data_IF_586431607787
#
_entry.id   IF_586431607787
#
_cell.length_a   1.000
_cell.length_b   1.000
_cell.length_c   1.000
_cell.angle_alpha   90.00
_cell.angle_beta   90.00
_cell.angle_gamma   90.00
#
_symmetry.space_group_name_H-M   'P 1'
#
loop_
_entity.id
_entity.type
_entity.pdbx_description
1 polymer ?
#
# COMPACT_ATOMS: atom_id res chain seq x y z
N UNK A 1 65.10 -20.25 31.19
CA UNK A 1 64.39 -21.63 30.11
C UNK A 1 64.01 -20.53 29.03
N UNK A 2 65.11 -19.32 28.86
CA UNK A 2 65.43 -18.45 27.82
C UNK A 2 66.35 -18.83 26.75
N UNK A 3 67.33 -19.16 27.02
CA UNK A 3 68.28 -19.52 26.16
C UNK A 3 67.77 -20.54 24.91
N UNK A 4 67.09 -21.98 24.96
CA UNK A 4 66.30 -22.37 24.21
C UNK A 4 65.95 -22.04 22.81
N UNK A 5 64.98 -20.90 23.52
CA UNK A 5 64.10 -20.04 22.40
C UNK A 5 64.39 -18.86 21.25
N UNK A 6 65.81 -18.53 21.57
CA UNK A 6 66.80 -17.76 20.69
C UNK A 6 67.80 -18.49 19.98
N UNK A 7 68.35 -19.71 20.25
CA UNK A 7 68.54 -20.62 19.17
C UNK A 7 68.07 -21.11 17.75
N UNK A 8 68.91 -20.45 16.97
CA UNK A 8 68.66 -20.47 15.76
C UNK A 8 66.94 -19.43 15.34
N UNK A 9 67.09 -18.46 15.79
CA UNK A 9 65.84 -17.24 16.00
C UNK A 9 65.75 -17.36 14.47
N UNK A 10 66.45 -16.76 13.62
CA UNK A 10 66.49 -16.73 12.11
C UNK A 10 65.82 -17.98 11.73
N UNK A 11 66.47 -19.16 11.74
CA UNK A 11 65.25 -20.39 11.23
C UNK A 11 64.04 -20.41 11.44
N UNK A 12 63.85 -19.93 12.73
CA UNK A 12 62.47 -20.48 13.54
C UNK A 12 61.75 -19.17 12.14
N UNK A 13 61.91 -17.90 12.43
CA UNK A 13 61.07 -16.97 11.83
C UNK A 13 61.15 -17.10 10.42
N UNK A 14 61.82 -18.02 9.70
CA UNK A 14 61.86 -18.52 8.30
C UNK A 14 60.81 -19.53 8.42
N UNK A 15 60.84 -20.22 9.38
CA UNK A 15 59.56 -21.39 8.93
C UNK A 15 58.38 -21.25 9.38
N UNK A 16 58.33 -20.22 10.56
CA UNK A 16 56.71 -19.64 10.28
C UNK A 16 56.55 -18.80 9.32
N UNK A 17 57.55 -17.91 8.53
CA UNK A 17 57.46 -17.42 7.08
C UNK A 17 56.71 -18.50 6.21
N UNK A 18 57.80 -19.36 6.26
CA UNK A 18 57.51 -20.22 4.87
C UNK A 18 56.35 -21.40 5.03
N UNK A 19 55.88 -21.50 6.31
CA UNK A 19 54.50 -22.09 6.58
C UNK A 19 53.64 -21.17 6.33
N UNK A 20 53.44 -20.03 6.19
CA UNK A 20 52.46 -18.95 6.31
C UNK A 20 52.20 -18.69 4.78
N UNK A 21 53.40 -18.71 4.15
CA UNK A 21 53.18 -18.80 2.44
C UNK A 21 52.70 -20.09 1.95
N UNK A 22 53.30 -21.17 2.68
CA UNK A 22 52.55 -22.61 2.07
C UNK A 22 51.16 -22.85 2.65
N UNK A 23 50.27 -22.11 3.62
CA UNK A 23 49.01 -21.88 4.50
C UNK A 23 48.59 -20.64 3.40
N UNK A 24 48.86 -20.02 3.06
CA UNK A 24 48.18 -18.70 1.89
C UNK A 24 48.06 -19.41 0.43
N UNK A 25 49.35 -19.89 -0.23
CA UNK A 25 49.12 -20.89 -1.21
C UNK A 25 48.38 -21.67 -1.70
N UNK A 26 48.06 -22.91 -0.18
CA UNK A 26 46.77 -23.64 0.12
C UNK A 26 45.63 -23.15 -0.08
N UNK A 27 45.38 -22.30 0.64
CA UNK A 27 44.04 -21.31 0.51
C UNK A 27 43.97 -20.85 -0.80
N UNK A 28 44.47 -20.28 -1.48
CA UNK A 28 44.49 -19.31 -2.82
C UNK A 28 44.33 -20.45 -3.70
N UNK A 29 45.08 -21.83 -3.32
CA UNK A 29 44.39 -22.86 -4.36
C UNK A 29 43.32 -23.94 -4.50
N UNK A 30 42.77 -23.80 -2.80
CA UNK A 30 41.70 -24.77 -2.45
C UNK A 30 40.60 -24.26 -2.14
N UNK A 31 40.71 -22.23 -2.34
CA UNK A 31 39.31 -21.69 -2.66
C UNK A 31 37.78 -22.26 -2.95
N UNK A 32 37.60 -23.08 -1.82
CA UNK A 32 36.13 -23.65 -2.67
C UNK A 32 35.08 -22.64 -2.08
N UNK A 33 34.07 -23.77 -3.07
CA UNK A 33 32.97 -22.92 -3.51
C UNK A 33 32.14 -22.80 -2.02
N UNK A 34 31.34 -21.70 -1.39
CA UNK A 34 30.65 -21.52 -0.33
C UNK A 34 29.12 -21.02 -1.38
N UNK A 35 28.10 -21.43 0.07
CA UNK A 35 26.98 -21.09 -0.61
C UNK A 35 26.44 -19.64 0.24
N UNK A 36 25.69 -18.74 -0.41
CA UNK A 36 25.28 -17.29 0.88
C UNK A 36 24.58 -17.31 0.06
N UNK A 37 23.77 -16.25 0.53
CA UNK A 37 22.54 -15.40 0.95
C UNK A 37 22.28 -14.14 0.97
N UNK A 38 21.69 -14.00 -0.37
CA UNK A 38 21.23 -12.26 -0.03
C UNK A 38 19.63 -12.19 -0.53
N UNK A 39 19.05 -11.06 0.77
CA UNK A 39 17.85 -10.14 0.23
C UNK A 39 17.66 -9.54 -0.82
N UNK A 40 16.69 -9.75 -2.10
CA UNK A 40 17.11 -9.06 -3.27
C UNK A 40 15.75 -8.46 -3.52
N UNK A 41 15.14 -7.13 -3.68
CA UNK A 41 14.22 -6.73 -4.07
C UNK A 41 13.28 -7.57 -5.09
N UNK A 42 12.43 -7.76 -5.03
CA UNK A 42 11.22 -8.34 -6.02
C UNK A 42 11.06 -6.95 -6.86
N UNK A 43 11.00 -7.56 -8.58
CA UNK A 43 10.46 -6.31 -8.99
C UNK A 43 9.24 -7.25 -10.25
N UNK A 44 8.48 -6.82 -10.79
CA UNK A 44 7.32 -7.27 -11.43
C UNK A 44 7.34 -6.47 -12.68
N UNK A 45 7.51 -7.14 -14.04
CA UNK A 45 6.93 -7.16 -14.93
C UNK A 45 6.42 -7.07 -15.51
N UNK A 46 5.99 -6.63 -16.83
CA UNK A 46 4.60 -7.17 -17.43
C UNK A 46 3.12 -6.79 -17.15
N UNK A 47 2.86 -5.50 -15.90
CA UNK A 47 1.88 -5.77 -16.11
C UNK A 47 0.79 -5.19 -16.35
N UNK A 48 1.07 -4.23 -17.66
CA UNK A 48 0.11 -3.89 -18.61
C UNK A 48 -0.56 -5.32 -19.72
N UNK A 49 0.13 -6.26 -19.11
CA UNK A 49 -0.60 -7.53 -19.90
C UNK A 49 -2.28 -7.82 -19.00
N UNK A 50 -2.34 -7.48 -18.09
CA UNK A 50 -3.04 -7.59 -16.83
C UNK A 50 -4.20 -6.79 -16.86
N UNK A 51 -3.76 -5.14 -17.11
CA UNK A 51 -4.40 -4.37 -17.14
C UNK A 51 -5.24 -3.94 -18.25
N UNK A 52 -4.53 -4.23 -19.61
CA UNK A 52 -4.58 -4.52 -20.97
C UNK A 52 -6.21 -5.04 -21.07
N UNK A 53 -6.17 -6.52 -20.03
CA UNK A 53 -7.49 -7.24 -19.95
C UNK A 53 -8.47 -7.03 -18.97
N UNK A 54 -8.70 -5.65 -18.35
CA UNK A 54 -9.35 -5.14 -17.30
C UNK A 54 -8.64 -5.85 -15.88
N UNK A 55 -7.77 -6.45 -16.23
CA UNK A 55 -7.64 -7.25 -14.58
C UNK A 55 -6.32 -6.17 -14.15
N UNK A 56 -6.44 -6.48 -12.50
CA UNK A 56 -5.44 -6.45 -11.42
C UNK A 56 -4.99 -7.63 -10.56
N UNK A 57 -3.80 -7.04 -9.89
CA UNK A 57 -3.10 -8.51 -9.91
C UNK A 57 -2.53 -8.28 -7.96
N UNK A 58 -2.50 -9.35 -7.08
CA UNK A 58 -2.42 -9.03 -5.93
C UNK A 58 -1.00 -10.02 -5.70
N UNK A 59 -0.22 -9.68 -4.82
CA UNK A 59 0.95 -10.78 -4.49
C UNK A 59 0.54 -11.27 -2.97
N UNK A 60 0.38 -13.12 -3.44
CA UNK A 60 -0.41 -13.82 -2.27
C UNK A 60 -0.03 -13.39 -0.61
N UNK A 61 1.44 -13.23 -0.78
CA UNK A 61 2.44 -12.89 0.54
C UNK A 61 2.88 -11.57 0.57
N UNK A 62 2.23 -10.47 0.15
CA UNK A 62 2.42 -8.76 -0.08
C UNK A 62 3.96 -8.87 -0.02
N UNK A 63 5.37 -9.83 -1.03
CA UNK A 63 6.56 -9.46 -0.75
C UNK A 63 6.69 -8.59 -1.64
N UNK A 64 7.75 -8.01 -0.79
CA UNK A 64 8.34 -6.90 -1.67
C UNK A 64 10.24 -7.53 -1.89
N UNK A 65 10.43 -8.47 -1.45
CA UNK A 65 11.42 -9.12 -1.50
C UNK A 65 12.04 -10.55 -1.54
N UNK A 66 12.80 -10.93 -2.60
CA UNK A 66 13.24 -12.79 -2.22
C UNK A 66 14.68 -12.66 -1.71
N UNK A 67 14.42 -13.90 -1.05
CA UNK A 67 16.04 -14.18 -0.37
C UNK A 67 16.78 -15.50 -1.67
N UNK A 68 17.98 -14.75 -2.53
CA UNK A 68 18.52 -15.56 -3.65
C UNK A 68 19.73 -15.94 -2.71
N UNK A 69 20.05 -17.21 -3.38
CA UNK A 69 21.05 -18.40 -2.74
C UNK A 69 21.65 -18.45 -4.16
N UNK A 70 23.22 -18.21 -3.72
CA UNK A 70 24.18 -18.62 -4.66
C UNK A 70 25.63 -19.32 -4.27
N UNK A 71 26.30 -19.52 -5.05
CA UNK A 71 27.41 -20.12 -4.59
C UNK A 71 28.48 -19.51 -5.78
N UNK A 72 29.38 -19.06 -4.47
CA UNK A 72 30.93 -18.59 -5.03
C UNK A 72 32.03 -18.79 -3.92
N UNK A 73 32.98 -18.28 -4.68
CA UNK A 73 34.70 -18.60 -4.09
C UNK A 73 34.60 -18.32 -2.70
N UNK A 74 34.98 -18.62 -1.63
CA UNK A 74 35.25 -18.13 -0.24
C UNK A 74 35.71 -16.89 -0.14
N UNK A 75 37.20 -16.41 -1.24
CA UNK A 75 37.59 -14.95 -0.68
C UNK A 75 36.99 -14.07 -1.52
N UNK A 76 35.92 -14.84 -2.69
CA UNK A 76 35.07 -13.77 -3.66
C UNK A 76 33.88 -12.90 -2.89
N UNK A 77 33.37 -13.73 -1.56
CA UNK A 77 32.40 -13.48 -0.80
C UNK A 77 31.79 -12.46 -0.07
N UNK A 78 32.80 -11.57 -0.07
CA UNK A 78 32.90 -11.08 1.00
C UNK A 78 32.67 -9.71 -0.08
N UNK A 79 32.42 -9.57 -1.71
CA UNK A 79 32.70 -8.75 -2.73
C UNK A 79 31.32 -8.54 -3.24
N UNK A 80 30.26 -9.90 -2.85
CA UNK A 80 28.92 -9.94 -3.74
C UNK A 80 28.17 -9.01 -2.98
N UNK A 81 27.05 -8.26 -3.32
CA UNK A 81 26.15 -7.11 -2.92
C UNK A 81 24.90 -7.63 -3.43
N UNK A 82 23.47 -6.83 -2.97
CA UNK A 82 22.52 -7.26 -3.26
C UNK A 82 22.32 -6.68 -4.51
N UNK A 83 22.69 -5.75 -5.07
CA UNK A 83 23.08 -4.99 -6.39
C UNK A 83 23.19 -5.63 -7.22
N UNK A 84 24.08 -7.11 -7.14
CA UNK A 84 24.87 -7.85 -8.61
C UNK A 84 23.65 -8.91 -8.48
N UNK A 85 22.36 -8.89 -7.93
CA UNK A 85 21.22 -9.62 -8.61
C UNK A 85 19.76 -8.56 -8.84
N UNK A 86 19.38 -9.23 -9.90
CA UNK A 86 18.17 -8.63 -10.03
C UNK A 86 17.37 -9.62 -10.11
N UNK A 87 16.13 -9.44 -9.27
CA UNK A 87 15.04 -10.64 -9.10
C UNK A 87 13.64 -9.78 -9.32
N UNK A 88 13.04 -10.59 -10.70
CA UNK A 88 11.97 -10.58 -11.01
C UNK A 88 11.15 -11.54 -11.39
N UNK A 89 9.54 -11.20 -11.05
CA UNK A 89 8.67 -11.95 -12.18
C UNK A 89 7.90 -11.76 -13.20
N UNK A 90 7.83 -12.27 -14.20
CA UNK A 90 7.13 -11.95 -15.47
C UNK A 90 5.75 -12.31 -15.50
N UNK A 91 4.80 -11.07 -15.42
CA UNK A 91 3.37 -11.67 -15.55
C UNK A 91 2.76 -12.16 -16.67
N UNK A 92 3.62 -11.67 -17.84
CA UNK A 92 3.49 -12.94 -19.14
C UNK A 92 3.70 -13.88 -18.75
N UNK A 93 4.43 -14.52 -18.16
CA UNK A 93 4.66 -15.91 -17.73
C UNK A 93 3.58 -16.32 -16.76
N UNK A 94 2.90 -15.77 -16.03
CA UNK A 94 1.97 -16.64 -15.17
C UNK A 94 1.00 -18.22 -15.55
N UNK A 95 0.95 -18.81 -14.70
CA UNK A 95 0.52 -19.86 -15.19
C UNK A 95 -0.93 -19.51 -14.57
N UNK A 96 -1.88 -19.01 -15.24
CA UNK A 96 -3.55 -18.66 -15.43
C UNK A 96 -4.21 -19.68 -13.57
N UNK A 97 -4.37 -20.93 -14.24
CA UNK A 97 -5.06 -21.93 -13.49
C UNK A 97 -4.74 -21.40 -12.07
N UNK A 98 -3.38 -20.90 -11.47
CA UNK A 98 -2.57 -21.25 -10.06
C UNK A 98 -2.61 -19.82 -9.56
N UNK A 99 -2.62 -18.99 -10.67
CA UNK A 99 -1.43 -17.53 -10.46
C UNK A 99 0.21 -18.12 -10.07
N UNK A 100 0.51 -19.00 -10.40
CA UNK A 100 1.86 -19.09 -10.14
C UNK A 100 2.84 -18.79 -11.33
N UNK A 101 3.50 -17.94 -10.74
CA UNK A 101 4.70 -16.77 -11.46
C UNK A 101 6.26 -17.64 -10.70
N UNK A 102 7.06 -17.85 -11.82
CA UNK A 102 8.35 -18.23 -11.75
C UNK A 102 8.86 -16.66 -10.98
N UNK A 103 10.09 -17.20 -10.42
CA UNK A 103 11.17 -16.21 -9.98
C UNK A 103 12.13 -16.74 -10.76
N UNK A 104 12.29 -15.13 -11.80
CA UNK A 104 14.07 -15.18 -12.17
C UNK A 104 14.84 -14.48 -11.86
N UNK A 105 15.97 -14.56 -11.61
CA UNK A 105 16.99 -13.96 -10.96
C UNK A 105 18.50 -13.64 -12.25
N UNK A 106 18.29 -12.18 -12.71
CA UNK A 106 19.47 -11.77 -13.53
C UNK A 106 20.93 -11.65 -12.39
N UNK A 107 22.25 -11.89 -13.06
CA UNK A 107 23.50 -12.15 -12.02
C UNK A 107 23.73 -10.95 -13.19
N UNK A 108 24.51 -10.28 -12.47
CA UNK A 108 25.84 -9.30 -12.80
C UNK A 108 27.05 -9.24 -12.64
N UNK A 109 27.35 -10.41 -11.66
CA UNK A 109 28.49 -10.37 -11.29
C UNK A 109 29.23 -11.43 -11.59
N UNK A 110 30.21 -12.28 -13.04
CA UNK A 110 30.80 -13.31 -13.05
C UNK A 110 31.58 -13.85 -12.12
N UNK A 111 31.40 -13.49 -11.10
CA UNK A 111 31.87 -14.28 -9.97
C UNK A 111 30.99 -15.31 -9.20
N UNK A 112 29.68 -15.19 -9.46
CA UNK A 112 28.78 -16.08 -9.12
C UNK A 112 28.55 -17.23 -9.88
N UNK A 113 28.41 -18.49 -9.20
CA UNK A 113 28.32 -19.91 -10.69
C UNK A 113 27.13 -20.38 -10.44
N UNK A 114 26.05 -20.08 -9.57
CA UNK A 114 24.76 -20.58 -9.39
C UNK A 114 23.99 -19.85 -8.93
N UNK A 115 22.79 -19.63 -9.08
CA UNK A 115 21.54 -19.13 -8.47
C UNK A 115 20.50 -19.60 -8.54
N UNK A 116 19.87 -19.42 -7.78
CA UNK A 116 18.37 -19.59 -7.08
C UNK A 116 17.63 -19.11 -6.05
N UNK A 117 16.21 -18.42 -6.80
CA UNK A 117 15.69 -18.25 -5.49
C UNK A 117 14.98 -18.90 -4.83
N UNK A 118 14.15 -18.02 -3.77
CA UNK A 118 13.94 -18.81 -2.80
C UNK A 118 12.52 -17.96 -1.70
N UNK A 119 11.78 -17.75 -2.37
CA UNK A 119 10.88 -18.90 -3.02
C UNK A 119 11.08 -18.90 -4.46
N UNK A 120 11.04 -20.03 -5.57
CA UNK A 120 10.93 -20.16 -6.73
C UNK A 120 10.34 -19.70 -7.36
N UNK A 121 8.75 -19.96 -6.85
CA UNK A 121 7.81 -19.40 -7.75
C UNK A 121 6.92 -18.97 -6.65
N UNK A 122 6.40 -17.35 -7.34
CA UNK A 122 5.61 -16.34 -6.16
C UNK A 122 4.01 -16.72 -6.96
N UNK A 123 2.91 -16.89 -5.77
CA UNK A 123 1.77 -16.84 -6.32
C UNK A 123 0.56 -15.72 -6.26
N UNK A 124 0.24 -15.44 -7.22
CA UNK A 124 -0.58 -14.23 -7.86
C UNK A 124 -1.84 -14.37 -8.05
N UNK A 125 -2.77 -13.19 -7.28
CA UNK A 125 -4.06 -13.53 -7.51
C UNK A 125 -4.49 -12.44 -8.41
N UNK A 126 -5.44 -12.48 -9.75
CA UNK A 126 -6.28 -11.46 -9.94
C UNK A 126 -7.70 -11.29 -10.25
N UNK A 127 -7.96 -10.05 -10.06
CA UNK A 127 -9.25 -9.64 -9.69
C UNK A 127 -9.40 -8.73 -10.81
N UNK A 128 -10.60 -8.91 -11.09
CA UNK A 128 -10.98 -7.73 -12.13
C UNK A 128 -11.29 -6.51 -12.11
N UNK A 129 -10.81 -5.28 -12.76
CA UNK A 129 -10.98 -3.88 -12.72
C UNK A 129 -12.35 -3.54 -12.60
N UNK A 130 -13.58 -3.40 -11.68
CA UNK A 130 -14.49 -2.61 -11.58
C UNK A 130 -14.47 -0.99 -11.37
N UNK A 131 -15.14 -0.48 -12.50
CA UNK A 131 -15.67 1.16 -12.13
C UNK A 131 -16.96 1.30 -12.07
N UNK A 132 -16.87 2.00 -10.86
CA UNK A 132 -18.30 2.39 -10.40
C UNK A 132 -18.21 3.95 -10.23
N UNK A 133 -19.77 4.68 -10.91
CA UNK A 133 -20.05 6.15 -10.32
C UNK A 133 -20.41 5.90 -8.51
N UNK A 134 -19.99 7.43 -8.18
CA UNK A 134 -20.80 7.56 -6.42
C UNK A 134 -21.29 8.51 -6.80
N UNK A 135 -22.30 8.64 -6.08
CA UNK A 135 -22.98 10.48 -5.78
C UNK A 135 -22.14 10.68 -4.57
N UNK A 136 -21.62 11.83 -4.32
CA UNK A 136 -21.00 12.47 -3.29
C UNK A 136 -22.24 12.84 -2.07
N UNK A 137 -22.06 12.17 -0.87
CA UNK A 137 -23.06 12.36 0.33
C UNK A 137 -22.37 13.35 0.92
N UNK A 138 -23.05 14.58 1.69
CA UNK A 138 -22.15 15.44 2.71
C UNK A 138 -22.39 14.97 3.98
N UNK A 139 -21.48 14.78 4.90
CA UNK A 139 -21.66 14.34 6.07
C UNK A 139 -21.23 15.43 7.24
N UNK A 140 -22.37 15.67 8.15
CA UNK A 140 -21.64 16.99 9.14
C UNK A 140 -21.27 16.38 10.19
N UNK A 141 -19.92 16.97 10.64
CA UNK A 141 -19.60 16.74 12.64
C UNK A 141 -19.68 17.83 13.10
N UNK A 142 -20.11 17.90 14.57
CA UNK A 142 -20.48 18.77 15.33
C UNK A 142 -21.34 19.87 15.70
N UNK A 143 -22.07 20.56 15.78
CA UNK A 143 -23.20 21.09 16.24
C UNK A 143 -23.34 22.54 15.56
N UNK A 144 -24.05 23.40 14.84
CA UNK A 144 -23.85 24.41 14.69
C UNK A 144 -24.30 25.66 16.21
N UNK A 145 -24.27 26.83 16.10
CA UNK A 145 -23.98 28.00 17.35
C UNK A 145 -25.87 28.09 17.79
N UNK A 146 -26.30 27.66 18.86
CA UNK A 146 -27.40 28.10 19.46
C UNK A 146 -28.18 29.32 18.89
N UNK A 147 -29.33 28.56 18.38
CA UNK A 147 -30.20 29.38 17.26
C UNK A 147 -30.23 28.75 15.76
N UNK A 148 -29.10 28.30 15.51
CA UNK A 148 -29.08 27.99 13.73
C UNK A 148 -29.16 26.55 13.26
N UNK A 149 -29.11 26.30 12.46
CA UNK A 149 -29.43 25.42 12.11
C UNK A 149 -28.46 24.62 10.62
N UNK A 150 -28.57 24.01 10.27
CA UNK A 150 -27.88 23.43 8.74
C UNK A 150 -29.02 23.26 7.85
N UNK A 151 -28.93 24.16 6.72
CA UNK A 151 -29.47 24.33 5.32
C UNK A 151 -29.52 23.09 4.49
N UNK A 152 -29.14 24.16 3.23
CA UNK A 152 -28.88 23.40 1.88
C UNK A 152 -27.38 23.33 1.73
N UNK A 153 -27.02 21.86 1.30
CA UNK A 153 -25.68 21.77 1.26
C UNK A 153 -25.25 21.77 -0.98
N UNK A 154 -24.51 22.05 -1.15
CA UNK A 154 -24.10 22.05 -2.29
C UNK A 154 -23.11 21.35 -2.55
N UNK A 155 -22.24 20.01 -3.19
CA UNK A 155 -21.04 19.77 -3.75
C UNK A 155 -20.95 19.90 -4.71
N UNK A 156 -19.45 20.05 -5.20
CA UNK A 156 -18.90 19.98 -6.41
C UNK A 156 -17.95 19.41 -6.59
N UNK A 157 -17.52 18.43 -7.33
CA UNK A 157 -18.52 17.68 -8.28
C UNK A 157 -19.51 17.43 -7.66
N UNK A 158 -21.08 16.89 -8.14
CA UNK A 158 -22.16 16.00 -7.21
C UNK A 158 -21.75 14.64 -7.72
N UNK A 159 -20.85 13.92 -8.09
CA UNK A 159 -20.58 12.63 -8.28
C UNK A 159 -19.10 12.15 -8.51
N UNK A 160 -18.30 11.06 -8.60
CA UNK A 160 -17.41 10.47 -8.93
C UNK A 160 -17.01 9.23 -9.24
N UNK A 161 -16.17 8.81 -10.11
CA UNK A 161 -15.88 7.30 -10.21
C UNK A 161 -14.85 6.80 -9.56
N UNK A 162 -14.90 5.87 -9.18
CA UNK A 162 -14.11 4.91 -8.00
C UNK A 162 -13.77 3.80 -8.94
N UNK A 163 -12.37 3.03 -9.15
CA UNK A 163 -11.46 2.54 -9.82
C UNK A 163 -10.84 1.47 -9.48
N UNK A 164 -11.08 0.44 -9.14
CA UNK A 164 -9.85 -0.55 -8.05
C UNK A 164 -10.55 -2.41 -8.63
N UNK A 165 -10.08 -2.71 -7.81
CA UNK A 165 -10.34 -4.41 -7.31
C UNK A 165 -11.82 -4.56 -7.18
N UNK A 166 -12.41 -5.40 -8.14
CA UNK A 166 -13.99 -5.67 -7.95
C UNK A 166 -14.19 -5.61 -6.25
N UNK A 167 -13.33 -6.52 -5.54
CA UNK A 167 -13.21 -7.10 -3.90
C UNK A 167 -13.65 -5.55 -3.66
N UNK A 168 -12.71 -4.55 -3.40
CA UNK A 168 -12.45 -3.17 -2.88
C UNK A 168 -14.05 -2.45 -3.58
N UNK A 169 -13.74 -2.04 -4.30
CA UNK A 169 -14.60 -1.40 -4.94
C UNK A 169 -16.58 -1.70 -4.38
N UNK A 170 -16.39 -3.53 -4.55
CA UNK A 170 -17.58 -3.86 -3.67
C UNK A 170 -18.21 -3.73 -2.27
N UNK A 171 -17.28 -3.21 -1.18
CA UNK A 171 -17.26 -3.07 -0.09
C UNK A 171 -17.92 -1.48 0.23
N UNK A 172 -17.63 -0.63 -1.41
CA UNK A 172 -18.07 0.70 -1.07
C UNK A 172 -19.21 1.24 -1.30
N UNK A 173 -20.11 1.61 0.31
CA UNK A 173 -21.56 1.33 -0.17
C UNK A 173 -21.76 3.22 -0.98
N UNK A 174 -21.11 4.24 0.33
CA UNK A 174 -21.54 5.37 -0.15
C UNK A 174 -19.71 6.39 -0.04
N UNK A 175 -19.95 7.18 -0.68
CA UNK A 175 -18.59 8.17 -1.11
C UNK A 175 -19.37 9.69 -0.80
N UNK A 176 -18.33 10.39 0.45
CA UNK A 176 -18.72 11.53 0.55
C UNK A 176 -17.79 12.85 1.44
N UNK A 177 -18.15 13.60 1.62
CA UNK A 177 -17.47 14.51 2.41
C UNK A 177 -17.98 14.78 3.39
N UNK A 178 -16.76 15.07 5.23
CA UNK A 178 -17.34 15.49 6.23
C UNK A 178 -17.25 16.99 6.50
N UNK A 179 -17.81 17.50 7.04
CA UNK A 179 -18.16 18.86 7.09
C UNK A 179 -18.11 19.39 8.71
N UNK A 180 -17.19 20.00 9.01
CA UNK A 180 -17.32 20.11 10.30
C UNK A 180 -17.92 21.63 10.21
N UNK A 181 -18.83 21.90 11.46
CA UNK A 181 -19.70 22.84 11.72
C UNK A 181 -18.94 23.68 13.08
N UNK A 182 -18.21 23.22 13.78
CA UNK A 182 -17.42 23.85 15.12
C UNK A 182 -18.41 24.91 15.35
N UNK A 183 -19.72 25.33 16.07
CA UNK A 183 -20.25 26.15 16.18
C UNK A 183 -20.43 27.40 15.18
N UNK A 184 -20.62 26.85 13.65
CA UNK A 184 -20.79 27.79 12.94
C UNK A 184 -22.25 28.58 13.16
N UNK A 185 -22.77 29.37 12.95
CA UNK A 185 -23.36 30.75 12.66
C UNK A 185 -24.13 31.59 11.35
N UNK A 186 -22.69 31.14 10.80
CA UNK A 186 -22.88 31.69 9.05
C UNK A 186 -22.85 30.69 8.30
N UNK A 187 -22.77 30.68 7.21
CA UNK A 187 -22.49 30.28 5.73
C UNK A 187 -21.09 29.41 6.02
N UNK A 188 -20.92 27.72 5.80
CA UNK A 188 -20.01 27.54 5.52
C UNK A 188 -19.42 27.46 3.82
N UNK A 189 -17.88 27.35 3.85
CA UNK A 189 -17.57 27.30 1.97
C UNK A 189 -15.90 26.28 2.18
N UNK A 190 -15.49 25.78 1.80
CA UNK A 190 -14.28 25.36 1.30
C UNK A 190 -13.98 23.92 0.63
N UNK A 191 -12.90 23.44 0.63
CA UNK A 191 -12.59 21.94 0.10
C UNK A 191 -12.64 20.77 1.46
N UNK A 192 -12.94 19.68 0.80
CA UNK A 192 -12.79 18.60 1.75
C UNK A 192 -12.83 17.26 0.95
N UNK A 193 -11.85 16.56 2.02
CA UNK A 193 -11.52 15.40 1.30
C UNK A 193 -12.70 14.01 1.24
N UNK A 194 -12.54 13.61 -0.09
CA UNK A 194 -13.45 12.76 -0.60
C UNK A 194 -12.88 11.09 0.43
N UNK A 195 -14.05 10.67 1.37
CA UNK A 195 -13.74 9.36 2.03
C UNK A 195 -14.93 8.19 1.65
N UNK A 196 -14.44 6.99 1.32
CA UNK A 196 -15.35 5.88 1.18
C UNK A 196 -15.86 5.53 2.54
N UNK A 197 -16.97 4.70 2.71
CA UNK A 197 -17.70 4.82 3.67
C UNK A 197 -18.29 3.05 3.17
N UNK A 198 -18.29 1.86 4.32
CA UNK A 198 -19.11 0.78 4.15
C UNK A 198 -20.22 1.03 4.51
N UNK A 199 -21.31 -0.04 4.23
CA UNK A 199 -22.98 -0.15 5.04
C UNK A 199 -22.83 0.27 6.12
N UNK A 200 -22.17 0.15 6.72
CA UNK A 200 -22.09 0.65 8.26
C UNK A 200 -21.87 2.36 8.80
N UNK A 201 -21.23 2.78 7.72
CA UNK A 201 -20.76 4.45 7.62
C UNK A 201 -19.47 4.08 8.39
N UNK A 202 -19.02 3.04 8.27
CA UNK A 202 -17.27 3.52 8.75
C UNK A 202 -16.56 3.47 7.66
N UNK A 203 -15.49 4.92 8.23
CA UNK A 203 -14.79 5.04 6.88
C UNK A 203 -14.00 3.46 6.53
N UNK A 204 -13.76 3.62 5.53
CA UNK A 204 -13.18 2.13 4.87
C UNK A 204 -11.51 3.23 4.27
N UNK A 205 -10.10 2.68 4.85
CA UNK A 205 -8.85 2.86 4.27
C UNK A 205 -8.98 1.95 2.81
N UNK A 206 -8.97 2.91 1.83
CA UNK A 206 -8.49 2.31 0.27
C UNK A 206 -6.77 1.63 -0.04
N UNK A 207 -6.91 0.64 -0.56
CA UNK A 207 -6.09 0.29 -1.29
C UNK A 207 -5.45 0.84 -2.06
N UNK A 208 -4.13 0.34 -2.24
CA UNK A 208 -3.16 1.86 -3.34
C UNK A 208 -3.78 1.14 -4.98
N UNK A 209 -4.36 0.33 -5.07
CA UNK A 209 -4.98 -0.59 -6.32
C UNK A 209 -6.08 0.46 -6.41
N UNK A 210 -6.53 1.03 -5.59
CA UNK A 210 -8.18 1.98 -6.08
C UNK A 210 -7.94 3.73 -5.74
N UNK A 211 -8.51 3.94 -7.10
CA UNK A 211 -7.98 5.39 -7.81
C UNK A 211 -9.71 5.98 -7.72
N UNK A 212 -9.52 7.13 -7.14
CA UNK A 212 -10.73 7.93 -7.41
C UNK A 212 -10.55 8.84 -8.10
N UNK A 213 -11.50 9.62 -9.27
CA UNK A 213 -11.46 10.62 -10.30
C UNK A 213 -11.15 11.53 -9.66
N UNK A 214 -11.67 12.70 -8.29
CA UNK A 214 -11.06 13.07 -7.50
C UNK A 214 -11.13 12.53 -6.23
N UNK A 215 -9.85 13.37 -5.83
CA UNK A 215 -9.58 12.95 -4.36
C UNK A 215 -10.33 13.83 -3.43
N UNK A 216 -10.80 15.31 -3.90
CA UNK A 216 -11.53 16.88 -3.40
C UNK A 216 -12.66 16.99 -3.61
N UNK A 217 -13.39 17.42 -2.77
CA UNK A 217 -14.47 18.47 -3.38
C UNK A 217 -14.99 19.30 -2.24
N UNK A 218 -15.59 20.40 -3.63
CA UNK A 218 -15.82 22.13 -2.80
C UNK A 218 -17.18 21.99 -2.48
N UNK A 219 -17.55 22.35 -1.38
CA UNK A 219 -18.74 22.64 -0.58
C UNK A 219 -19.19 23.83 -0.33
N UNK A 220 -20.48 23.87 -0.25
CA UNK A 220 -21.03 25.08 0.47
C UNK A 220 -22.15 24.27 1.50
N UNK A 221 -22.23 25.02 2.43
CA UNK A 221 -23.26 24.56 3.56
C UNK A 221 -24.33 25.89 3.71
N UNK A 222 -25.46 26.06 3.68
CA UNK A 222 -26.07 27.15 4.66
C UNK A 222 -26.05 27.05 5.62
N UNK A 223 -25.87 28.14 6.57
CA UNK A 223 -26.36 27.88 7.96
C UNK A 223 -27.66 29.17 8.18
N UNK A 224 -28.90 28.83 8.41
CA UNK A 224 -29.97 29.11 8.96
C UNK A 224 -29.81 29.88 10.18
N UNK A 225 -30.58 30.71 10.39
CA UNK A 225 -31.45 31.25 11.84
C UNK A 225 -32.44 30.57 12.24
N UNK A 226 -32.75 30.27 13.43
CA UNK A 226 -34.02 29.56 13.77
C UNK A 226 -34.95 30.99 14.42
N UNK A 227 -36.03 31.23 13.78
CA UNK A 227 -37.15 31.76 15.02
C UNK A 227 -37.70 30.92 14.93
N UNK A 228 -38.64 31.24 16.25
CA UNK A 228 -39.33 30.81 17.22
C UNK A 228 -41.02 31.84 16.57
N UNK A 229 -42.02 31.10 16.11
CA UNK A 229 -42.77 32.07 16.08
C UNK A 229 -44.32 31.49 16.53
N UNK A 230 -44.85 32.61 17.69
CA UNK A 230 -46.16 32.26 18.35
C UNK A 230 -47.24 31.82 17.38
N UNK A 231 -48.14 31.00 16.91
CA UNK A 231 -49.00 30.45 16.60
C UNK A 231 -50.05 31.07 17.13
N UNK A 232 -50.98 32.29 16.52
CA UNK A 232 -52.63 32.89 17.44
C UNK A 232 -53.28 32.33 15.57
N UNK A 233 -54.52 31.58 16.52
CA UNK A 233 -55.51 30.56 16.05
C UNK A 233 -56.78 31.78 16.43
N UNK A 234 -57.47 32.49 15.54
CA UNK A 234 -58.47 32.93 15.60
C UNK A 234 -59.53 32.20 14.57
N UNK A 235 -60.52 31.85 15.62
CA UNK A 235 -61.36 31.16 15.00
C UNK A 235 -62.43 32.09 14.10
N UNK A 236 -63.49 32.06 12.90
CA UNK A 236 -64.07 32.68 12.45
C UNK A 236 -65.28 32.04 12.48
N UNK A 237 -66.19 32.52 12.88
CA UNK A 237 -67.41 31.96 12.40
C UNK A 237 -68.56 31.48 14.17
N UNK A 238 -69.64 31.11 14.17
CA UNK A 238 -70.81 30.74 15.20
C UNK A 238 -70.55 29.11 15.16
N UNK A 239 -70.29 28.18 16.17
CA UNK A 239 -70.47 26.97 16.37
C UNK A 239 -72.26 27.10 16.76
N UNK A 240 -73.04 25.56 15.89
CA UNK A 240 -74.24 25.62 16.17
C UNK A 240 -74.81 25.50 17.67
N UNK A 241 -75.48 25.75 18.08
CA UNK A 241 -76.36 26.07 19.12
C UNK A 241 -76.11 24.54 20.07
N UNK A 242 -75.18 24.30 21.29
CA UNK A 242 -74.85 23.09 22.09
C UNK A 242 -73.71 23.05 22.18
N UNK A 243 -72.83 23.39 21.11
CA UNK A 243 -71.58 23.12 20.93
C UNK A 243 -70.28 24.15 20.86
N UNK A 244 -69.07 23.92 21.56
CA UNK A 244 -68.10 24.91 22.00
C UNK A 244 -66.89 24.59 21.11
N UNK A 245 -66.26 25.56 20.60
CA UNK A 245 -64.62 25.19 20.32
C UNK A 245 -64.04 24.75 21.63
N UNK A 246 -62.98 23.46 21.14
CA UNK A 246 -62.10 22.88 22.43
C UNK A 246 -60.70 23.37 21.86
#
# INVERSE_FOLDING_TARGET
MGKKLTNNLKLKILSVFLAFFVWLAVTNISNPDVTATKEVPLEVLNEDVLSANGKTYELLDNRSTVTVAYKVRTLDAGSISASDFRAYIDLADMYEPTGAVPVKVDVKNSKVDAVTAKPMVIRVTTEDVQQKKFELTAYTEGKTESGYREGTVNIVPTSIYVSGPESQVGRISTVGITIRLDGANSDLSGTAQIQCFDANRNKITLDDRVSLSRSEADYTLSILKVKTLGLNFETEGRVADGYRFT
#
